data_IF_218271239450
#
_entry.id   IF_218271239450
#
_cell.length_a   1.000
_cell.length_b   1.000
_cell.length_c   1.000
_cell.angle_alpha   90.00
_cell.angle_beta   90.00
_cell.angle_gamma   90.00
#
_symmetry.space_group_name_H-M   'P 1'
#
loop_
_entity.id
_entity.type
_entity.pdbx_description
1 polymer ?
#
# COMPACT_ATOMS: atom_id res chain seq x y z
N UNK A 1 -15.42 13.44 -12.38
CA UNK A 1 -14.69 12.29 -12.07
C UNK A 1 -13.34 12.83 -12.68
N UNK A 2 -12.31 11.97 -11.78
CA UNK A 2 -11.34 12.31 -12.43
C UNK A 2 -10.54 10.67 -12.47
N UNK A 3 -9.77 10.44 -13.56
CA UNK A 3 -8.91 9.28 -13.73
C UNK A 3 -7.44 9.37 -14.08
N UNK A 4 -6.63 9.02 -12.77
CA UNK A 4 -4.83 8.68 -12.76
C UNK A 4 -4.50 7.71 -13.06
N UNK A 5 -3.35 6.76 -14.04
CA UNK A 5 -2.51 6.21 -14.00
C UNK A 5 -1.65 5.61 -12.97
N UNK A 6 -1.43 6.48 -12.06
CA UNK A 6 -0.69 6.13 -11.14
C UNK A 6 -1.53 6.29 -9.43
N UNK A 7 -0.93 5.33 -8.90
CA UNK A 7 -1.65 5.44 -7.50
C UNK A 7 -1.12 6.50 -6.48
N UNK A 8 -0.22 7.25 -6.79
CA UNK A 8 0.66 7.80 -6.28
C UNK A 8 -0.08 9.52 -6.65
N UNK A 9 -0.47 9.47 -7.69
CA UNK A 9 -1.22 10.77 -8.60
C UNK A 9 -2.42 10.78 -7.59
N UNK A 10 -3.15 9.54 -7.60
CA UNK A 10 -4.30 9.56 -6.75
C UNK A 10 -4.12 10.30 -5.25
N UNK A 11 -3.10 9.84 -4.85
CA UNK A 11 -3.05 10.44 -2.95
C UNK A 11 -2.91 11.71 -3.12
N UNK A 12 -2.36 12.66 -4.26
CA UNK A 12 -1.80 13.68 -4.70
C UNK A 12 -2.77 14.25 -4.60
N UNK A 13 -3.70 14.35 -5.58
CA UNK A 13 -5.17 15.02 -5.95
C UNK A 13 -6.21 14.84 -4.88
N UNK A 14 -6.01 13.52 -3.61
CA UNK A 14 -6.95 13.44 -2.73
C UNK A 14 -6.16 14.64 -1.37
N UNK A 15 -5.03 14.68 -1.42
CA UNK A 15 -4.75 15.93 -0.67
C UNK A 15 -4.58 17.45 -1.07
N UNK A 16 -4.74 17.53 -2.26
CA UNK A 16 -5.19 18.44 -3.55
C UNK A 16 -6.36 19.18 -2.79
N UNK A 17 -7.52 18.20 -2.49
CA UNK A 17 -8.59 18.75 -1.64
C UNK A 17 -10.03 18.25 -3.55
N UNK A 18 -9.13 17.86 -4.59
CA UNK A 18 -9.80 17.20 -5.60
C UNK A 18 -10.64 16.26 -5.41
N UNK A 19 -11.13 15.74 -4.13
CA UNK A 19 -11.91 14.81 -3.55
C UNK A 19 -11.67 13.57 -2.28
N UNK A 20 -12.30 12.53 -2.60
CA UNK A 20 -12.08 11.49 -2.16
C UNK A 20 -11.30 10.02 -2.94
N UNK A 21 -10.97 9.54 -2.57
CA UNK A 21 -9.83 8.54 -3.13
C UNK A 21 -9.75 6.92 -2.07
N UNK A 22 -9.74 5.70 -2.52
CA UNK A 22 -9.60 5.12 -2.07
C UNK A 22 -8.33 4.36 -2.79
N UNK A 23 -7.48 4.28 -1.83
CA UNK A 23 -5.72 3.75 -2.26
C UNK A 23 -5.50 2.73 -1.12
N UNK A 24 -4.22 1.87 -1.53
CA UNK A 24 -3.42 1.02 -0.73
C UNK A 24 -2.92 2.07 0.88
N UNK A 25 -3.29 0.98 1.44
CA UNK A 25 -2.63 2.68 3.15
C UNK A 25 -0.96 2.50 2.97
N UNK A 26 -0.41 2.05 2.54
CA UNK A 26 1.13 2.60 2.11
C UNK A 26 1.28 3.32 1.51
N UNK A 27 0.76 4.12 0.63
CA UNK A 27 0.81 4.77 -0.35
C UNK A 27 0.39 6.19 0.48
N UNK A 28 -0.62 6.33 1.32
CA UNK A 28 -1.64 7.60 1.74
C UNK A 28 -0.82 7.44 3.70
N UNK A 29 -0.20 6.39 4.20
CA UNK A 29 0.58 6.47 5.20
C UNK A 29 1.18 7.97 5.66
N UNK A 30 2.24 8.42 4.85
CA UNK A 30 2.80 9.65 5.55
C UNK A 30 1.69 10.60 5.14
N UNK A 31 1.12 10.76 4.53
CA UNK A 31 0.18 12.22 4.07
C UNK A 31 -1.39 11.74 5.54
N UNK A 32 -1.65 10.53 6.04
CA UNK A 32 -1.98 10.49 7.17
C UNK A 32 -1.06 11.20 8.43
N UNK A 33 0.28 10.55 8.64
CA UNK A 33 1.11 11.14 9.91
C UNK A 33 0.75 12.73 9.65
N UNK A 34 1.62 13.21 8.89
CA UNK A 34 1.38 14.59 8.91
C UNK A 34 -0.26 15.05 8.70
N UNK A 35 -0.76 14.72 8.96
CA UNK A 35 -2.64 15.24 8.95
C UNK A 35 -3.02 15.69 7.28
N UNK A 36 -2.62 15.48 6.35
CA UNK A 36 -3.48 15.95 5.38
C UNK A 36 -4.25 15.25 4.82
N UNK A 37 -4.26 13.96 5.10
CA UNK A 37 -5.60 12.96 4.70
C UNK A 37 -6.18 12.42 6.15
N UNK A 38 -7.64 12.35 5.60
CA UNK A 38 -8.30 11.57 6.98
C UNK A 38 -8.98 10.44 6.15
N UNK A 39 -9.06 9.23 7.24
CA UNK A 39 -10.15 8.04 6.94
C UNK A 39 -11.34 8.33 7.13
N UNK A 40 -11.89 7.95 5.58
CA UNK A 40 -13.85 7.85 5.80
C UNK A 40 -13.93 6.45 5.61
N UNK A 41 -14.90 6.03 5.92
CA UNK A 41 -15.94 5.30 6.18
C UNK A 41 -15.47 3.78 6.67
N UNK A 42 -14.99 4.17 7.89
CA UNK A 42 -14.17 3.24 8.07
C UNK A 42 -14.81 1.79 8.42
N UNK A 43 -15.92 2.36 9.24
CA UNK A 43 -16.74 1.08 9.34
C UNK A 43 -17.46 0.32 8.30
N UNK A 44 -17.31 0.52 7.12
CA UNK A 44 -18.05 0.39 6.16
C UNK A 44 -16.98 -0.21 5.08
N UNK A 45 -15.91 0.02 5.44
CA UNK A 45 -14.79 -0.39 4.78
C UNK A 45 -14.53 -1.68 4.84
N UNK A 46 -14.81 -2.48 3.99
CA UNK A 46 -14.00 -4.04 3.59
C UNK A 46 -12.74 -4.37 3.39
N UNK A 47 -11.85 -3.84 3.93
CA UNK A 47 -10.40 -4.09 3.95
C UNK A 47 -9.47 -5.21 2.31
N UNK A 48 -10.17 -6.25 1.97
CA UNK A 48 -9.70 -7.24 1.83
C UNK A 48 -8.83 -7.98 2.72
N UNK A 49 -8.49 -8.81 1.92
CA UNK A 49 -7.08 -9.61 1.66
C UNK A 49 -5.80 -9.85 1.13
N UNK A 50 -5.91 -8.76 0.85
CA UNK A 50 -4.70 -8.29 0.01
C UNK A 50 -3.05 -8.17 -0.07
N UNK A 51 -2.44 -9.55 -1.09
CA UNK A 51 -0.90 -9.60 -0.30
C UNK A 51 0.08 -8.69 -1.55
N UNK A 52 0.65 -8.30 -1.02
CA UNK A 52 1.98 -8.24 -2.21
C UNK A 52 3.08 -9.11 -2.47
N UNK A 53 2.75 -9.97 -3.77
CA UNK A 53 3.52 -11.23 -4.19
C UNK A 53 4.17 -10.70 -5.36
N UNK A 54 5.55 -11.48 -4.58
CA UNK A 54 6.54 -11.05 -5.92
C UNK A 54 6.33 -12.57 -7.14
N UNK A 55 5.79 -11.81 -8.13
CA UNK A 55 5.94 -13.37 -9.14
C UNK A 55 7.22 -13.39 -10.31
N UNK A 56 7.71 -14.87 -10.27
CA UNK A 56 8.34 -14.97 -11.52
C UNK A 56 8.03 -16.66 -12.14
N UNK A 57 8.86 -16.73 -12.86
CA UNK A 57 8.75 -18.05 -14.13
C UNK A 57 8.68 -19.69 -13.24
N UNK A 58 7.80 -20.33 -12.66
CA UNK A 58 8.00 -21.40 -12.29
C UNK A 58 9.00 -22.91 -13.53
N UNK A 59 10.01 -22.69 -13.62
CA UNK A 59 10.84 -23.24 -14.73
C UNK A 59 11.51 -24.20 -13.84
N UNK A 60 11.73 -25.58 -14.20
CA UNK A 60 11.86 -26.46 -13.32
C UNK A 60 13.67 -26.13 -12.55
N UNK A 61 13.78 -25.25 -12.30
CA UNK A 61 15.68 -24.87 -12.29
C UNK A 61 15.65 -23.19 -12.46
N UNK A 62 15.44 -22.93 -10.64
CA UNK A 62 15.73 -21.21 -10.68
C UNK A 62 17.35 -21.31 -10.44
N UNK A 63 17.76 -20.53 -11.56
CA UNK A 63 19.07 -19.64 -11.43
C UNK A 63 19.37 -19.31 -10.07
N UNK A 64 20.73 -19.80 -9.69
CA UNK A 64 20.98 -19.11 -7.95
C UNK A 64 20.66 -18.11 -7.81
N UNK A 65 20.88 -17.19 -9.32
CA UNK A 65 21.36 -15.63 -8.88
C UNK A 65 19.65 -15.19 -8.65
N UNK A 66 18.91 -15.52 -9.42
CA UNK A 66 17.11 -15.36 -9.42
C UNK A 66 17.10 -16.03 -7.63
N UNK A 67 17.25 -17.17 -7.26
CA UNK A 67 16.81 -17.45 -5.69
C UNK A 67 17.72 -16.38 -5.05
N UNK A 68 18.69 -16.26 -4.99
CA UNK A 68 19.31 -15.03 -4.05
C UNK A 68 18.68 -13.40 -4.02
N UNK A 69 18.15 -13.11 -4.94
CA UNK A 69 17.20 -12.47 -5.13
C UNK A 69 16.22 -12.16 -4.58
N UNK A 70 15.61 -13.50 -4.50
CA UNK A 70 13.90 -13.52 -4.04
C UNK A 70 14.44 -13.08 -2.81
N UNK A 71 15.22 -14.30 -2.30
CA UNK A 71 15.99 -14.38 -0.68
C UNK A 71 15.91 -12.78 0.04
N UNK A 72 16.60 -12.34 -0.79
CA UNK A 72 16.37 -10.84 -0.65
C UNK A 72 15.74 -9.79 -0.26
N UNK A 73 15.06 -10.04 -1.49
CA UNK A 73 13.83 -9.01 -1.54
C UNK A 73 12.32 -9.33 -0.22
N UNK A 74 12.57 -10.82 -0.27
CA UNK A 74 11.32 -11.38 0.77
C UNK A 74 11.46 -10.65 2.35
N UNK A 75 13.14 -10.81 2.35
CA UNK A 75 13.35 -10.11 3.73
C UNK A 75 13.48 -8.84 3.64
N UNK A 76 13.90 -8.21 2.77
CA UNK A 76 13.79 -6.75 2.78
C UNK A 76 12.31 -6.04 2.66
N UNK A 77 11.52 -7.11 2.09
CA UNK A 77 9.84 -6.32 1.85
C UNK A 77 9.35 -6.94 3.31
N UNK A 78 9.92 -7.93 3.69
CA UNK A 78 9.23 -8.45 5.21
C UNK A 78 9.84 -7.22 6.38
N UNK A 79 10.66 -6.73 6.66
CA UNK A 79 11.55 -6.01 7.23
C UNK A 79 10.71 -4.00 7.04
N UNK A 80 9.99 -3.93 5.48
CA UNK A 80 9.30 -2.92 5.39
C UNK A 80 7.90 -2.44 6.23
N UNK A 81 7.74 -2.09 7.49
CA UNK A 81 7.01 -1.34 8.21
C UNK A 81 5.77 -0.80 7.66
N UNK A 82 5.61 0.11 6.40
CA UNK A 82 4.91 0.61 5.38
C UNK A 82 3.97 -0.58 5.13
N UNK A 83 4.40 -1.93 4.70
CA UNK A 83 3.48 -2.54 4.19
C UNK A 83 3.14 -3.72 5.05
N UNK A 84 3.38 -3.31 6.47
CA UNK A 84 2.51 -4.29 7.68
C UNK A 84 1.70 -3.27 9.00
N UNK A 85 0.85 -1.94 8.33
CA UNK A 85 0.38 -1.20 9.14
C UNK A 85 -0.94 -2.46 9.32
N UNK A 86 -1.28 -2.40 10.69
CA UNK A 86 -1.95 -2.83 11.16
C UNK A 86 -3.36 -2.11 11.08
N UNK A 87 -4.62 -2.61 10.64
CA UNK A 87 -5.61 -1.93 10.44
C UNK A 87 -6.20 -0.97 11.68
N UNK A 88 -5.94 -1.91 12.53
CA UNK A 88 -6.46 -0.85 14.11
C UNK A 88 -5.72 0.37 13.92
N UNK A 89 -4.37 0.71 13.57
CA UNK A 89 -4.05 1.62 14.15
C UNK A 89 -4.16 3.41 12.77
N UNK A 90 -5.36 2.86 12.08
CA UNK A 90 -6.20 3.27 11.12
C UNK A 90 -7.41 4.08 11.95
N UNK A 91 -7.54 3.71 12.97
CA UNK A 91 -8.76 4.20 13.55
C UNK A 91 -8.21 5.64 14.44
N UNK A 92 -6.85 6.07 14.26
CA UNK A 92 -6.39 7.03 15.08
C UNK A 92 -6.64 8.17 13.72
N UNK A 93 -6.86 8.01 12.73
CA UNK A 93 -7.35 8.98 11.44
C UNK A 93 -8.33 9.29 11.01
N UNK A 94 -9.40 8.14 11.38
CA UNK A 94 -10.43 8.59 11.12
C UNK A 94 -11.26 9.91 11.32
N UNK A 95 -12.10 10.67 10.42
CA UNK A 95 -12.74 12.01 10.33
C UNK A 95 -13.28 11.80 11.52
#
# INVERSE_FOLDING_TARGET
>A
MATLSAPEAIVQAACDGIGIAQVAVHLAWRSLQEGRLKILLHRYHHPGGYELAIQYPHRALIAPRVRATLDYLLEALADDQLLHIPLGALESYVA
#
